data_IF_424203210650
#
_entry.id   IF_424203210650
#
_cell.length_a   1.000
_cell.length_b   1.000
_cell.length_c   1.000
_cell.angle_alpha   90.00
_cell.angle_beta   90.00
_cell.angle_gamma   90.00
#
_symmetry.space_group_name_H-M   'P 1'
#
loop_
_entity.id
_entity.type
_entity.pdbx_description
1 polymer ?
#
# COMPACT_ATOMS: atom_id res chain seq x y z
N UNK A 1 17.31 29.67 20.78
CA UNK A 1 16.08 30.26 19.78
C UNK A 1 14.41 29.66 19.79
N UNK A 2 13.91 30.28 20.64
CA UNK A 2 12.35 30.14 20.26
C UNK A 2 11.52 30.07 19.30
N UNK A 3 11.36 29.79 18.16
CA UNK A 3 10.65 30.04 17.09
C UNK A 3 9.29 29.75 16.53
N UNK A 4 8.31 31.01 17.41
CA UNK A 4 7.01 30.91 17.46
C UNK A 4 6.74 30.99 16.03
N UNK A 5 5.37 29.98 16.13
CA UNK A 5 4.93 29.49 14.81
C UNK A 5 3.56 30.50 14.96
N UNK A 6 3.61 31.43 13.82
CA UNK A 6 2.60 33.14 14.07
C UNK A 6 2.26 32.57 12.22
N UNK A 7 2.12 31.61 11.15
CA UNK A 7 1.43 31.47 10.18
C UNK A 7 0.01 30.77 10.16
N UNK A 8 -1.00 31.54 9.97
CA UNK A 8 -1.96 31.28 10.41
C UNK A 8 -3.01 30.24 9.41
N UNK A 9 -2.36 29.74 8.57
CA UNK A 9 -2.73 28.86 7.16
C UNK A 9 -2.07 27.61 8.02
N UNK A 10 -0.76 27.63 8.94
CA UNK A 10 -0.31 26.42 8.70
C UNK A 10 -0.88 26.14 10.22
N UNK A 11 -1.02 26.81 11.10
CA UNK A 11 -2.06 26.34 12.64
C UNK A 11 -3.17 25.94 12.21
N UNK A 12 -4.19 26.81 11.22
CA UNK A 12 -5.21 25.74 10.90
C UNK A 12 -5.40 24.60 10.02
N UNK A 13 -4.21 24.34 9.50
CA UNK A 13 -4.18 23.06 9.08
C UNK A 13 -3.62 21.33 9.40
N UNK A 14 -3.35 22.15 11.45
CA UNK A 14 -4.04 20.84 12.06
C UNK A 14 -5.63 20.71 12.46
N UNK A 15 -5.35 19.65 12.34
CA UNK A 15 -7.09 19.28 12.37
C UNK A 15 -7.93 19.16 13.72
N UNK A 16 -8.95 19.54 14.13
CA UNK A 16 -9.38 19.02 15.65
C UNK A 16 -9.15 17.64 15.87
N UNK A 17 -9.14 17.04 14.98
CA UNK A 17 -9.45 15.80 15.11
C UNK A 17 -7.89 15.09 15.42
N UNK A 18 -6.50 15.28 14.58
CA UNK A 18 -5.39 15.71 15.13
C UNK A 18 -4.96 15.68 16.53
N UNK A 19 -5.47 16.97 16.51
CA UNK A 19 -5.47 17.25 18.10
C UNK A 19 -5.72 16.61 19.48
N UNK A 20 -7.03 16.80 19.05
CA UNK A 20 -7.45 15.60 20.24
C UNK A 20 -7.22 14.09 20.16
N UNK A 21 -6.66 13.43 19.29
CA UNK A 21 -5.52 12.50 19.23
C UNK A 21 -3.92 12.50 20.11
N UNK A 22 -3.48 13.90 19.58
CA UNK A 22 -2.70 13.99 20.25
C UNK A 22 -2.61 13.81 21.41
N UNK A 23 -3.61 15.24 22.44
CA UNK A 23 -3.84 14.85 23.50
C UNK A 23 -4.02 13.87 24.32
N UNK A 24 -5.07 13.13 23.85
CA UNK A 24 -5.48 11.60 24.27
C UNK A 24 -4.52 11.12 24.62
N UNK A 25 -3.38 10.57 23.08
CA UNK A 25 -2.21 9.63 23.52
C UNK A 25 -1.42 10.17 24.46
N UNK A 26 -1.12 11.70 25.10
CA UNK A 26 -0.82 12.45 25.83
C UNK A 26 -0.95 12.08 26.91
N UNK A 27 -2.05 11.41 27.35
CA UNK A 27 -3.26 10.84 28.91
C UNK A 27 -3.75 12.10 28.98
N UNK A 28 -4.78 13.25 28.43
CA UNK A 28 -5.92 14.20 28.65
C UNK A 28 -7.17 12.96 28.45
N UNK A 29 -8.07 13.26 29.10
CA UNK A 29 -8.93 12.56 28.91
C UNK A 29 -10.43 13.96 28.82
N UNK A 30 -11.29 13.42 28.01
CA UNK A 30 -12.52 14.89 28.01
C UNK A 30 -13.38 14.69 28.81
N UNK A 31 -13.46 16.13 29.46
CA UNK A 31 -14.18 16.07 30.49
C UNK A 31 -15.59 16.53 30.46
N UNK A 32 -15.54 17.63 29.49
CA UNK A 32 -16.90 18.23 29.60
C UNK A 32 -16.93 19.40 28.27
N UNK A 33 -18.21 19.13 27.95
CA UNK A 33 -18.31 20.73 26.58
C UNK A 33 -18.56 21.85 26.84
N UNK A 34 -17.57 22.80 26.43
CA UNK A 34 -17.19 23.82 26.66
C UNK A 34 -18.13 24.48 25.31
N UNK A 35 -19.38 25.03 25.72
CA UNK A 35 -20.17 25.63 24.84
C UNK A 35 -20.60 24.90 23.60
N UNK A 36 -20.64 25.71 22.55
CA UNK A 36 -20.99 24.71 21.25
C UNK A 36 -19.53 24.37 20.34
N UNK A 37 -18.74 25.13 20.43
CA UNK A 37 -17.44 25.02 19.56
C UNK A 37 -16.34 24.45 20.76
N UNK A 38 -16.21 24.10 21.53
CA UNK A 38 -14.64 23.58 22.09
C UNK A 38 -15.16 21.96 22.85
N UNK A 39 -14.40 21.69 23.70
CA UNK A 39 -14.10 20.42 24.54
C UNK A 39 -13.04 20.62 25.57
N UNK A 40 -13.63 20.20 26.91
CA UNK A 40 -12.35 20.49 27.95
C UNK A 40 -12.11 19.21 28.24
N UNK A 41 -10.59 19.37 28.16
CA UNK A 41 -9.68 18.01 28.15
C UNK A 41 -8.95 18.25 29.41
N UNK A 42 -8.97 17.36 30.72
CA UNK A 42 -8.07 17.10 31.81
C UNK A 42 -7.33 15.57 31.67
N UNK A 43 -5.95 16.02 33.05
CA UNK A 43 -5.34 14.90 33.15
C UNK A 43 -4.56 15.51 34.28
N UNK A 44 -4.37 14.47 34.88
CA UNK A 44 -3.71 14.63 36.51
C UNK A 44 -2.39 15.30 36.49
N UNK A 45 -2.43 16.47 37.31
CA UNK A 45 -1.16 16.92 37.28
C UNK A 45 -0.93 17.89 36.21
N UNK A 46 -1.55 17.97 35.32
CA UNK A 46 -1.42 18.90 34.32
C UNK A 46 -2.69 19.81 34.02
N UNK A 47 -2.35 21.13 33.52
CA UNK A 47 -3.47 22.34 33.50
C UNK A 47 -4.31 21.51 32.43
N UNK A 48 -5.99 21.65 32.48
CA UNK A 48 -7.12 21.73 31.68
C UNK A 48 -6.96 22.16 30.84
N UNK A 49 -7.08 22.13 29.26
CA UNK A 49 -6.82 22.67 28.18
C UNK A 49 -8.73 22.50 27.36
N UNK A 50 -8.86 23.16 26.51
CA UNK A 50 -9.85 23.35 25.91
C UNK A 50 -9.68 23.19 24.28
N UNK A 51 -10.18 22.06 23.59
CA UNK A 51 -9.79 21.91 22.53
C UNK A 51 -11.15 22.31 21.58
N UNK A 52 -10.63 22.86 20.78
CA UNK A 52 -11.71 23.88 19.12
C UNK A 52 -12.32 22.39 18.40
N UNK A 53 -13.74 22.76 18.10
CA UNK A 53 -13.90 21.65 17.50
C UNK A 53 -14.29 21.71 15.94
N UNK A 54 -13.73 23.01 15.42
CA UNK A 54 -13.57 23.17 13.97
C UNK A 54 -12.56 24.12 13.58
N UNK A 55 -11.29 24.44 12.67
CA UNK A 55 -10.93 25.22 12.40
C UNK A 55 -11.12 26.01 11.75
N UNK A 56 -12.54 26.44 11.45
CA UNK A 56 -13.16 27.64 11.01
C UNK A 56 -13.44 28.54 12.09
N UNK A 57 -13.15 28.43 13.35
CA UNK A 57 -13.79 29.24 14.37
C UNK A 57 -12.30 30.57 14.08
N UNK A 58 -12.91 31.77 14.59
CA UNK A 58 -12.26 33.03 13.84
C UNK A 58 -10.70 32.76 15.04
N UNK A 59 -10.67 32.38 15.92
CA UNK A 59 -9.68 32.53 16.92
C UNK A 59 -9.12 31.36 17.08
N UNK A 60 -8.78 30.29 15.74
CA UNK A 60 -8.35 29.05 15.84
C UNK A 60 -7.13 29.10 15.77
N UNK A 61 -5.92 29.96 15.39
CA UNK A 61 -4.74 29.83 15.01
C UNK A 61 -4.42 30.61 16.42
N UNK A 62 -4.81 31.65 16.78
CA UNK A 62 -4.20 32.14 18.00
C UNK A 62 -4.40 31.02 19.12
N UNK A 63 -5.55 30.19 18.78
CA UNK A 63 -5.68 29.40 20.49
C UNK A 63 -4.84 27.71 19.98
N UNK A 64 -4.07 27.81 18.78
CA UNK A 64 -2.87 26.54 18.55
C UNK A 64 -2.15 27.13 19.03
N UNK A 65 -1.51 28.28 18.46
CA UNK A 65 -0.15 28.93 19.04
C UNK A 65 -0.20 29.03 20.66
N UNK A 66 -1.09 29.11 21.24
CA UNK A 66 -1.29 28.71 23.01
C UNK A 66 -1.05 27.09 23.38
N UNK A 67 -1.59 26.58 22.85
CA UNK A 67 -1.89 25.14 22.92
C UNK A 67 -0.39 24.72 22.46
N UNK A 68 -0.09 24.65 21.48
CA UNK A 68 1.55 24.05 21.18
C UNK A 68 2.56 24.67 22.05
N UNK A 69 2.67 26.25 22.50
CA UNK A 69 3.30 26.42 23.60
C UNK A 69 2.94 25.90 25.15
N UNK A 70 1.88 25.49 25.53
CA UNK A 70 1.50 24.52 26.70
C UNK A 70 2.44 23.09 26.49
N UNK A 71 2.04 22.53 25.35
CA UNK A 71 2.69 21.35 25.25
C UNK A 71 4.35 21.16 24.79
N UNK A 72 4.87 22.42 24.63
CA UNK A 72 6.40 21.99 24.01
C UNK A 72 6.49 22.82 25.80
N UNK A 73 6.20 23.61 26.26
CA UNK A 73 6.72 23.66 27.77
C UNK A 73 6.92 21.98 28.28
N UNK A 74 5.87 21.64 28.45
CA UNK A 74 5.44 20.13 28.99
C UNK A 74 6.34 18.83 28.72
N UNK A 75 6.42 18.66 27.44
CA UNK A 75 7.52 17.96 26.79
C UNK A 75 8.63 18.09 26.52
N UNK A 76 9.20 19.48 26.87
CA UNK A 76 10.57 19.87 26.36
C UNK A 76 11.29 19.76 24.60
N UNK A 77 10.30 19.67 24.40
CA UNK A 77 10.01 20.23 22.69
C UNK A 77 10.12 21.51 22.28
N UNK A 78 11.02 21.71 21.58
CA UNK A 78 10.41 23.05 20.72
C UNK A 78 9.11 23.10 20.03
N UNK A 79 8.72 24.58 19.60
CA UNK A 79 7.60 24.45 19.37
C UNK A 79 7.33 24.24 17.51
N UNK A 80 8.52 23.98 17.00
CA UNK A 80 8.77 23.68 15.41
C UNK A 80 8.02 22.09 15.77
N UNK A 81 8.65 21.09 16.14
CA UNK A 81 8.80 19.79 16.96
C UNK A 81 7.47 19.68 17.53
N UNK A 82 6.67 20.41 17.83
CA UNK A 82 5.32 20.05 18.45
C UNK A 82 4.42 19.85 17.83
N UNK A 83 4.70 21.62 16.72
CA UNK A 83 3.77 21.49 15.95
C UNK A 83 3.48 19.97 14.21
N UNK A 84 4.67 19.66 14.88
CA UNK A 84 5.15 18.52 13.10
C UNK A 84 4.22 17.30 14.11
N UNK A 85 4.34 16.91 15.26
CA UNK A 85 3.63 15.83 16.22
C UNK A 85 2.12 16.46 16.25
N UNK A 86 1.95 17.55 16.12
CA UNK A 86 0.25 17.78 16.25
C UNK A 86 -0.52 17.17 14.51
N UNK A 87 0.36 17.79 13.57
CA UNK A 87 -0.07 17.63 12.03
C UNK A 87 0.01 16.49 11.67
N UNK A 88 0.57 15.89 12.10
CA UNK A 88 1.41 14.39 11.66
C UNK A 88 0.15 13.67 13.29
N UNK A 89 -0.72 13.89 13.76
CA UNK A 89 -1.18 12.93 14.48
C UNK A 89 -2.37 12.03 14.22
N UNK A 90 -2.92 12.82 13.01
CA UNK A 90 -3.77 11.59 12.47
C UNK A 90 -3.73 11.02 10.87
N UNK A 91 -2.00 10.64 11.14
CA UNK A 91 -1.57 10.41 9.50
C UNK A 91 -0.18 9.51 9.70
N UNK A 92 -0.28 8.10 9.48
CA UNK A 92 0.92 7.27 8.93
C UNK A 92 1.57 8.11 8.15
N UNK A 93 3.33 7.60 8.75
CA UNK A 93 4.56 8.60 8.38
C UNK A 93 5.52 7.96 7.95
N UNK A 94 5.04 8.21 6.42
CA UNK A 94 6.67 7.00 6.07
C UNK A 94 7.53 7.87 5.87
N UNK A 95 8.84 7.85 6.14
CA UNK A 95 10.85 8.05 5.90
C UNK A 95 11.24 7.45 5.43
N UNK A 96 11.74 7.75 4.72
CA UNK A 96 12.45 7.31 3.29
C UNK A 96 14.38 7.83 3.46
N UNK A 97 15.11 7.62 4.03
CA UNK A 97 16.00 8.12 4.56
C UNK A 97 17.01 7.41 3.41
N UNK A 98 18.06 7.69 2.44
CA UNK A 98 18.81 7.63 1.51
C UNK A 98 20.00 8.19 2.16
N UNK A 99 20.87 7.47 2.77
CA UNK A 99 22.40 7.73 3.54
C UNK A 99 23.23 7.59 2.39
N UNK A 100 24.20 8.50 2.50
CA UNK A 100 25.62 8.76 1.17
C UNK A 100 25.65 9.52 -0.03
N UNK A 101 24.46 10.30 0.23
CA UNK A 101 24.07 10.86 -0.96
C UNK A 101 24.76 12.42 -1.24
N UNK A 102 24.93 13.28 0.11
CA UNK A 102 25.71 14.08 0.29
C UNK A 102 25.52 14.49 1.87
N UNK A 103 26.53 15.11 2.41
CA UNK A 103 27.04 15.56 3.75
C UNK A 103 26.30 16.80 3.99
N UNK A 104 25.55 17.41 3.32
CA UNK A 104 24.86 18.97 3.12
C UNK A 104 23.39 18.69 3.27
N UNK A 105 23.14 17.12 3.08
CA UNK A 105 21.49 17.27 2.86
C UNK A 105 20.74 17.84 1.81
N UNK A 106 21.30 18.34 0.86
CA UNK A 106 21.34 18.32 -0.51
C UNK A 106 21.07 17.10 -1.17
N UNK A 107 20.15 17.18 -2.29
CA UNK A 107 19.78 16.83 -3.43
C UNK A 107 19.97 17.16 -4.96
N UNK A 108 20.56 16.55 -5.85
CA UNK A 108 20.49 17.01 -7.27
C UNK A 108 18.96 16.78 -7.80
N UNK A 109 18.28 17.59 -7.94
CA UNK A 109 17.25 17.56 -8.85
C UNK A 109 16.68 16.63 -9.45
N UNK A 110 16.95 16.05 -10.30
CA UNK A 110 16.56 14.51 -11.30
C UNK A 110 17.14 13.49 -9.96
N UNK A 111 17.69 13.26 -9.25
CA UNK A 111 17.72 12.48 -8.18
C UNK A 111 16.63 12.91 -7.19
N UNK A 112 16.08 13.69 -6.66
CA UNK A 112 14.89 14.14 -6.10
C UNK A 112 13.50 13.60 -6.62
N UNK A 113 13.06 14.37 -7.90
CA UNK A 113 12.15 13.58 -8.88
C UNK A 113 12.43 12.15 -8.79
N UNK A 114 13.44 11.53 -9.20
CA UNK A 114 13.58 9.69 -8.97
C UNK A 114 13.07 9.62 -7.78
N UNK A 115 13.46 9.80 -7.15
CA UNK A 115 13.26 9.65 -5.59
C UNK A 115 11.43 9.05 -4.83
N UNK A 116 10.73 10.83 -5.52
CA UNK A 116 9.55 10.96 -5.46
C UNK A 116 8.45 9.84 -5.99
N UNK A 117 9.02 9.83 -7.23
CA UNK A 117 8.79 8.80 -8.02
C UNK A 117 8.77 7.49 -7.91
N UNK A 118 9.41 6.72 -7.69
CA UNK A 118 9.91 5.62 -6.99
C UNK A 118 9.30 5.48 -5.33
N UNK A 119 8.86 6.35 -4.68
CA UNK A 119 8.40 6.68 -3.00
C UNK A 119 7.07 6.19 -3.29
N UNK A 120 6.44 6.96 -4.61
CA UNK A 120 4.51 6.72 -4.95
C UNK A 120 5.17 5.67 -5.41
N UNK A 121 5.62 4.47 -6.51
CA UNK A 121 5.09 3.75 -6.75
C UNK A 121 5.37 1.94 -6.13
N UNK A 122 6.35 2.89 -4.76
CA UNK A 122 6.43 2.16 -3.69
C UNK A 122 4.92 1.58 -2.98
N UNK A 123 4.45 2.54 -2.39
CA UNK A 123 3.41 3.08 -1.92
C UNK A 123 1.85 1.84 -3.09
N UNK A 124 2.03 3.04 -4.17
CA UNK A 124 1.00 2.33 -4.92
C UNK A 124 1.24 0.71 -4.83
N UNK A 125 2.39 -0.20 -5.28
CA UNK A 125 2.91 -1.14 -5.21
C UNK A 125 1.44 -2.04 -3.46
N UNK A 126 2.59 -1.10 -2.45
CA UNK A 126 1.45 -1.81 -1.12
C UNK A 126 0.05 -1.63 -1.13
N UNK A 127 -0.28 -0.50 -2.05
CA UNK A 127 -2.09 -0.11 -2.03
C UNK A 127 -2.91 -1.40 -3.09
N UNK A 128 -2.08 -1.59 -4.24
CA UNK A 128 -2.63 -2.45 -4.83
C UNK A 128 -2.36 -3.83 -4.11
N UNK A 129 -1.52 -4.66 -3.02
CA UNK A 129 -1.17 -5.88 -2.37
C UNK A 129 -2.75 -5.84 -1.23
N UNK A 130 -3.03 -4.60 -0.84
CA UNK A 130 -4.16 -4.43 0.26
C UNK A 130 -4.84 -5.89 -0.22
N UNK A 131 -5.58 -5.27 -0.94
CA UNK A 131 -6.88 -6.13 -1.89
C UNK A 131 -6.67 -7.63 -2.26
N UNK A 132 -5.44 -7.75 -3.13
CA UNK A 132 -5.11 -8.90 -3.63
C UNK A 132 -3.53 -9.41 -4.04
N UNK A 133 -2.73 -9.41 -3.28
CA UNK A 133 -1.12 -10.11 -3.09
C UNK A 133 -1.18 -10.77 -4.86
N UNK A 134 -0.56 -9.93 -5.60
CA UNK A 134 0.15 -10.48 -6.89
C UNK A 134 1.61 -10.22 -7.17
N UNK A 135 1.76 -10.87 -7.99
CA UNK A 135 3.45 -11.13 -8.69
C UNK A 135 3.62 -9.19 -9.41
N UNK A 136 2.46 -9.37 -10.16
CA UNK A 136 2.46 -8.01 -10.85
C UNK A 136 1.42 -6.92 -11.00
N UNK A 137 1.41 -5.89 -10.87
CA UNK A 137 0.12 -4.66 -11.00
C UNK A 137 0.49 -4.11 -12.32
N UNK A 138 -0.68 -3.98 -12.91
CA UNK A 138 -0.61 -3.09 -14.08
C UNK A 138 -1.12 -1.74 -14.07
N UNK A 139 -0.39 -1.00 -14.75
CA UNK A 139 -0.98 0.67 -14.88
C UNK A 139 -2.03 0.67 -15.24
N UNK A 140 -3.05 0.89 -13.96
CA UNK A 140 -5.14 1.41 -14.53
C UNK A 140 -5.55 0.53 -13.85
N UNK A 141 -4.62 -0.74 -13.77
CA UNK A 141 -5.47 -1.86 -13.04
C UNK A 141 -6.24 -1.36 -11.76
N UNK A 142 -5.71 -0.70 -10.74
CA UNK A 142 -6.30 -0.78 -9.67
C UNK A 142 -6.77 0.78 -8.98
N UNK A 143 -7.80 1.35 -9.54
CA UNK A 143 -8.42 2.87 -9.57
C UNK A 143 -8.46 2.93 -8.12
N UNK A 144 -8.99 2.49 -6.81
CA UNK A 144 -8.93 2.52 -5.73
C UNK A 144 -7.38 2.49 -5.28
N UNK A 145 -6.53 1.98 -5.46
CA UNK A 145 -4.93 2.35 -4.96
C UNK A 145 -4.86 3.45 -5.76
N UNK A 146 -4.78 4.11 -7.19
CA UNK A 146 -4.68 5.05 -7.58
C UNK A 146 -5.13 6.19 -6.93
N UNK A 147 -6.25 6.22 -6.54
CA UNK A 147 -7.41 7.07 -5.59
C UNK A 147 -7.14 7.40 -4.04
N UNK A 148 -5.93 6.40 -3.65
CA UNK A 148 -5.52 6.27 -2.52
C UNK A 148 -4.55 7.28 -2.53
N UNK A 149 -3.35 7.05 -3.77
CA UNK A 149 -2.51 7.95 -3.89
C UNK A 149 -2.15 9.45 -4.31
N UNK A 150 -3.64 9.99 -4.80
CA UNK A 150 -3.87 10.88 -4.18
C UNK A 150 -3.94 11.52 -3.07
N UNK A 151 -4.51 10.79 -2.04
CA UNK A 151 -4.53 11.76 -0.59
C UNK A 151 -3.46 11.90 0.31
N UNK A 152 -2.37 10.31 0.03
CA UNK A 152 -0.97 10.76 -0.16
C UNK A 152 -0.28 11.85 -0.38
N UNK A 153 0.08 13.12 0.89
CA UNK A 153 0.70 13.68 0.52
C UNK A 153 2.38 13.93 0.98
N UNK A 154 3.24 14.87 0.61
CA UNK A 154 4.83 15.04 0.79
C UNK A 154 4.68 15.94 2.54
N UNK A 155 5.64 15.69 2.91
CA UNK A 155 5.59 16.38 4.32
C UNK A 155 6.61 16.90 3.92
N UNK A 156 7.36 18.13 4.77
CA UNK A 156 8.45 18.95 5.06
C UNK A 156 9.78 17.65 4.89
N UNK A 157 10.43 18.16 3.99
CA UNK A 157 12.05 17.53 4.65
C UNK A 157 12.57 17.68 6.03
N UNK A 158 13.57 16.76 6.61
CA UNK A 158 13.63 16.88 7.82
C UNK A 158 15.52 17.17 7.47
N UNK A 159 16.27 18.03 8.33
CA UNK A 159 17.60 17.90 8.73
C UNK A 159 18.44 17.12 8.61
N UNK A 160 19.51 17.17 8.08
CA UNK A 160 20.42 16.19 8.05
C UNK A 160 20.84 15.40 6.55
N UNK A 161 20.35 14.35 7.28
CA UNK A 161 20.35 13.41 4.92
C UNK A 161 18.99 13.98 4.62
N UNK A 162 19.07 13.50 3.24
CA UNK A 162 17.83 13.91 2.55
C UNK A 162 16.67 12.65 3.26
N UNK A 163 15.96 13.29 3.59
CA UNK A 163 14.83 12.42 4.30
C UNK A 163 13.04 12.86 3.80
N UNK A 164 12.90 11.65 2.38
CA UNK A 164 11.29 11.90 2.00
C UNK A 164 10.84 11.84 2.70
N UNK A 165 9.52 12.68 3.57
CA UNK A 165 8.50 12.38 4.09
C UNK A 165 7.08 12.47 3.57
N UNK A 166 6.46 11.10 3.30
CA UNK A 166 5.29 11.10 3.12
C UNK A 166 4.25 10.48 4.16
N UNK A 167 2.93 11.78 4.26
CA UNK A 167 1.78 11.66 5.12
C UNK A 167 0.52 10.99 4.43
N UNK A 168 0.57 9.71 5.25
CA UNK A 168 -0.33 8.75 4.53
C UNK A 168 -1.86 9.08 5.89
N UNK A 169 -3.07 9.68 4.77
CA UNK A 169 -4.69 9.85 5.76
C UNK A 169 -4.94 8.44 6.54
N UNK A 170 -4.59 8.85 7.87
CA UNK A 170 -5.63 7.54 8.48
C UNK A 170 -7.16 7.59 9.01
N UNK A 171 -8.06 7.56 8.72
CA UNK A 171 -9.28 7.84 9.43
C UNK A 171 -9.14 7.67 11.14
N UNK A 172 -9.87 8.40 11.60
CA UNK A 172 -10.03 8.25 13.15
C UNK A 172 -10.87 6.85 13.43
N UNK A 173 -10.78 6.17 14.85
CA UNK A 173 -11.75 5.32 15.03
C UNK A 173 -13.24 6.08 15.01
N UNK A 174 -14.01 5.59 14.49
CA UNK A 174 -15.28 6.43 14.77
C UNK A 174 -16.18 5.56 16.41
N UNK A 175 -16.60 6.07 17.41
CA UNK A 175 -17.38 5.63 18.45
C UNK A 175 -18.27 4.62 17.76
N UNK A 176 -18.51 3.39 18.27
CA UNK A 176 -19.25 2.26 17.83
C UNK A 176 -20.86 3.15 18.33
N UNK A 177 -21.62 2.91 17.56
CA UNK A 177 -23.16 3.69 16.97
C UNK A 177 -23.91 2.95 18.49
N UNK A 178 -24.39 3.52 19.43
CA UNK A 178 -25.19 3.43 20.45
C UNK A 178 -25.79 2.14 20.35
N UNK A 179 -25.97 1.19 21.10
CA UNK A 179 -26.75 -0.40 20.42
C UNK A 179 -27.82 0.27 20.56
N UNK A 180 -28.86 0.18 19.96
CA UNK A 180 -30.32 -0.06 20.00
C UNK A 180 -30.63 -1.13 20.45
N UNK A 181 -31.25 -1.52 21.79
CA UNK A 181 -31.28 -2.41 22.31
C UNK A 181 -31.98 -3.81 20.77
N UNK A 182 -30.83 -4.58 20.73
CA UNK A 182 -31.60 -5.84 20.09
C UNK A 182 -30.46 -6.70 18.81
N UNK A 183 -29.07 -5.95 18.88
CA UNK A 183 -28.31 -6.51 17.81
C UNK A 183 -27.14 -6.80 18.24
N UNK A 184 -26.88 -8.20 18.06
CA UNK A 184 -25.52 -8.70 18.36
C UNK A 184 -24.52 -8.20 17.28
N UNK A 185 -24.41 -6.80 16.86
CA UNK A 185 -23.07 -6.40 16.08
C UNK A 185 -21.96 -6.60 16.66
N UNK A 186 -21.09 -7.90 16.11
CA UNK A 186 -20.12 -8.30 16.38
C UNK A 186 -19.29 -8.10 15.16
N UNK A 187 -19.41 -6.73 14.76
CA UNK A 187 -18.33 -6.11 13.95
C UNK A 187 -16.84 -5.43 14.98
N UNK A 188 -16.26 -6.77 14.13
CA UNK A 188 -14.50 -6.26 14.98
C UNK A 188 -14.40 -5.07 14.20
N UNK A 189 -13.42 -4.45 15.02
CA UNK A 189 -12.97 -2.91 14.53
C UNK A 189 -12.30 -3.13 13.46
N UNK A 190 -12.79 -3.47 11.79
CA UNK A 190 -12.12 -3.62 10.86
C UNK A 190 -10.95 -2.43 10.66
N UNK A 191 -9.98 -2.59 10.15
CA UNK A 191 -8.84 -1.37 10.17
C UNK A 191 -9.23 -0.76 8.86
N UNK A 192 -9.44 0.51 8.82
CA UNK A 192 -9.68 1.20 7.21
C UNK A 192 -8.52 1.14 6.45
N UNK A 193 -8.67 0.75 5.44
CA UNK A 193 -8.03 0.14 3.67
C UNK A 193 -6.72 1.12 3.71
N UNK A 194 -6.95 2.41 4.01
CA UNK A 194 -5.48 3.74 4.15
C UNK A 194 -4.73 3.00 5.31
N UNK A 195 -5.09 2.50 7.14
CA UNK A 195 -4.17 1.40 7.65
C UNK A 195 -4.04 0.20 7.19
N UNK A 196 -4.87 -0.77 6.41
CA UNK A 196 -4.77 -1.61 5.47
C UNK A 196 -3.15 -1.13 4.49
N UNK A 197 -3.62 0.01 3.97
CA UNK A 197 -2.07 0.11 2.89
C UNK A 197 -0.90 0.12 3.62
N UNK A 198 -1.16 0.93 4.48
CA UNK A 198 0.57 1.42 5.53
C UNK A 198 0.93 -0.05 6.02
N UNK A 199 0.36 -1.01 6.83
CA UNK A 199 0.34 -1.93 7.43
C UNK A 199 1.04 -2.97 6.46
N UNK A 200 0.22 -3.05 5.29
CA UNK A 200 0.86 -4.02 3.89
C UNK A 200 2.19 -3.55 3.53
N UNK A 201 2.64 -1.99 3.18
CA UNK A 201 3.77 -1.65 3.37
C UNK A 201 5.10 -1.97 3.57
N UNK A 202 4.56 -2.17 5.20
CA UNK A 202 5.48 -2.32 6.25
C UNK A 202 5.73 -4.64 6.16
N UNK A 203 4.83 -4.87 6.07
CA UNK A 203 4.73 -5.97 5.60
C UNK A 203 5.73 -6.42 4.83
N UNK A 204 5.49 -6.26 3.44
CA UNK A 204 6.06 -6.14 2.40
C UNK A 204 7.42 -5.37 2.07
N UNK A 205 7.70 -4.69 2.65
CA UNK A 205 9.21 -4.09 3.02
C UNK A 205 9.84 -5.61 4.02
N UNK A 206 9.42 -5.96 5.08
CA UNK A 206 9.89 -6.69 5.97
C UNK A 206 9.96 -8.15 5.22
N UNK A 207 8.98 -8.72 4.49
CA UNK A 207 9.39 -9.51 3.37
C UNK A 207 10.50 -9.42 2.13
N UNK A 208 10.37 -8.33 1.84
CA UNK A 208 11.42 -8.21 0.42
C UNK A 208 12.97 -8.00 1.56
N UNK A 209 13.19 -7.54 2.92
CA UNK A 209 14.48 -7.41 3.49
C UNK A 209 14.72 -9.08 3.82
N UNK A 210 14.09 -10.00 4.04
CA UNK A 210 13.88 -11.44 4.51
C UNK A 210 14.34 -11.91 3.16
N UNK A 211 13.31 -12.03 2.35
CA UNK A 211 13.60 -12.14 0.94
C UNK A 211 15.20 -12.42 0.09
N UNK A 212 15.45 -10.85 0.23
CA UNK A 212 17.05 -10.64 0.02
C UNK A 212 18.05 -11.45 1.10
N UNK A 213 17.87 -11.76 2.21
CA UNK A 213 19.03 -12.29 2.36
C UNK A 213 18.83 -13.63 2.25
N UNK A 214 17.76 -14.47 2.62
CA UNK A 214 17.48 -15.94 1.98
C UNK A 214 18.22 -16.22 0.42
N UNK A 215 17.58 -14.95 -0.38
CA UNK A 215 18.15 -15.13 -2.03
C UNK A 215 19.78 -15.16 -2.18
N UNK A 216 20.15 -14.71 -1.17
CA UNK A 216 22.01 -14.40 -1.27
C UNK A 216 22.19 -15.80 -0.51
N UNK A 217 21.54 -16.45 0.40
CA UNK A 217 21.75 -17.48 0.61
C UNK A 217 21.72 -19.00 -0.28
N UNK A 218 21.23 -18.82 -1.59
CA UNK A 218 20.75 -19.65 -2.20
C UNK A 218 19.69 -20.18 -2.36
N UNK A 219 18.61 -19.00 -1.89
CA UNK A 219 17.01 -19.64 -2.18
C UNK A 219 16.65 -18.93 -2.96
N UNK A 220 16.01 -19.66 -3.68
CA UNK A 220 15.08 -19.32 -5.36
C UNK A 220 13.89 -19.42 -5.35
N UNK A 221 13.16 -19.41 -3.61
CA UNK A 221 12.06 -19.64 -3.64
C UNK A 221 11.60 -18.51 -2.49
N UNK A 222 12.72 -17.47 -2.12
CA UNK A 222 12.12 -16.83 -1.07
C UNK A 222 11.21 -15.22 -1.45
N UNK A 223 11.98 -14.76 -2.90
CA UNK A 223 10.82 -13.89 -3.47
C UNK A 223 9.54 -14.88 -3.54
N UNK A 224 8.86 -15.67 -3.86
CA UNK A 224 7.52 -16.22 -4.16
C UNK A 224 6.73 -16.69 -3.50
N UNK A 225 7.53 -17.24 -2.00
CA UNK A 225 6.70 -17.03 -0.59
C UNK A 225 6.78 -15.64 -0.16
N UNK A 226 7.37 -14.63 -0.51
CA UNK A 226 6.77 -13.49 -0.09
C UNK A 226 5.71 -12.89 -0.71
N UNK A 227 5.47 -12.85 -1.61
CA UNK A 227 3.79 -12.72 -2.10
C UNK A 227 3.12 -12.76 -1.51
N UNK A 228 2.31 -13.55 -0.51
CA UNK A 228 1.59 -13.29 0.16
C UNK A 228 1.69 -12.02 0.89
N UNK A 229 3.04 -11.55 1.42
CA UNK A 229 2.92 -10.50 2.20
C UNK A 229 2.96 -8.97 1.72
N UNK A 230 2.63 -9.45 -0.11
CA UNK A 230 2.90 -7.94 -0.60
C UNK A 230 3.39 -7.32 -1.30
N UNK A 231 4.84 -8.54 -1.58
CA UNK A 231 6.17 -8.36 -2.33
C UNK A 231 5.72 -8.73 -3.85
N UNK A 232 5.87 -7.92 -5.19
CA UNK A 232 5.59 -7.74 -6.26
C UNK A 232 7.02 -7.19 -6.86
N UNK A 233 6.62 -7.30 -8.63
CA UNK A 233 7.54 -6.91 -9.63
C UNK A 233 7.48 -5.06 -9.20
N UNK A 234 6.57 -4.41 -8.93
CA UNK A 234 6.82 -3.31 -8.90
C UNK A 234 7.11 -2.84 -7.47
N UNK A 235 7.05 -3.62 -6.15
CA UNK A 235 7.80 -3.16 -5.01
C UNK A 235 9.08 -3.34 -5.19
N UNK A 236 9.53 -4.53 -6.03
CA UNK A 236 11.29 -4.48 -6.37
C UNK A 236 11.63 -3.68 -6.77
N UNK A 237 11.20 -3.32 -7.85
CA UNK A 237 11.64 -2.26 -9.03
C UNK A 237 11.62 -1.18 -8.25
N UNK A 238 10.50 -0.77 -7.50
CA UNK A 238 10.73 1.11 -6.75
C UNK A 238 11.47 0.63 -5.66
N UNK A 239 11.75 -0.30 -4.78
CA UNK A 239 13.11 -0.48 -3.48
C UNK A 239 14.27 -0.47 -4.49
N UNK A 240 14.62 -1.32 -5.39
CA UNK A 240 15.83 -1.05 -5.96
C UNK A 240 15.96 0.27 -6.73
N UNK A 241 15.30 1.17 -7.08
CA UNK A 241 15.16 2.62 -7.94
C UNK A 241 15.82 3.33 -6.71
N UNK A 242 14.87 3.38 -5.36
CA UNK A 242 15.64 3.79 -4.20
C UNK A 242 16.90 3.54 -3.55
N UNK A 243 17.08 2.59 -4.13
CA UNK A 243 18.53 2.22 -3.41
C UNK A 243 19.46 2.55 -4.55
N UNK A 244 19.36 2.42 -5.42
CA UNK A 244 20.66 2.40 -6.27
C UNK A 244 20.96 4.34 -6.23
N UNK A 245 20.15 5.15 -5.74
CA UNK A 245 20.41 6.49 -4.94
C UNK A 245 21.42 6.85 -4.09
N UNK A 246 21.48 5.68 -2.94
CA UNK A 246 22.29 5.74 -2.09
C UNK A 246 22.93 4.49 -2.08
N UNK A 247 23.95 4.63 -1.07
CA UNK A 247 24.70 3.33 0.06
C UNK A 247 23.76 3.02 0.62
N UNK A 248 22.75 3.37 1.14
CA UNK A 248 22.18 2.87 2.14
C UNK A 248 20.40 3.17 2.07
N UNK A 249 19.73 2.44 2.08
CA UNK A 249 18.05 3.19 1.82
C UNK A 249 18.22 2.51 3.23
N UNK A 250 17.19 3.54 4.47
CA UNK A 250 16.75 3.54 5.57
C UNK A 250 14.79 4.02 5.49
N UNK A 251 13.89 3.11 5.85
CA UNK A 251 12.19 3.23 5.68
C UNK A 251 12.02 2.75 6.63
N UNK A 252 11.50 4.44 7.42
CA UNK A 252 10.91 3.93 9.17
C UNK A 252 9.24 4.74 8.18
N UNK A 253 8.55 3.30 9.77
CA UNK A 253 6.91 4.14 9.47
C UNK A 253 6.61 4.47 10.99
N UNK A 254 6.03 5.69 11.03
CA UNK A 254 5.20 6.05 12.18
C UNK A 254 3.71 5.87 11.83
N UNK A 255 2.67 5.28 13.08
CA UNK A 255 1.74 5.06 12.86
C UNK A 255 0.91 6.57 13.93
N UNK A 256 -0.27 6.39 13.19
CA UNK A 256 -1.08 7.61 13.39
C UNK A 256 -1.85 7.42 15.00
N UNK A 257 -1.70 8.49 16.12
CA UNK A 257 -2.27 8.66 17.08
C UNK A 257 -3.71 8.42 17.45
N UNK A 258 -4.33 8.80 16.74
CA UNK A 258 -5.76 8.34 15.94
C UNK A 258 -6.13 6.92 16.34
N UNK A 259 -5.02 6.20 15.65
CA UNK A 259 -5.09 4.88 15.57
C UNK A 259 -3.40 3.93 15.90
N UNK A 260 -3.31 3.99 17.21
CA UNK A 260 -2.21 3.06 17.83
C UNK A 260 -1.86 1.82 17.23
N UNK A 261 -0.83 1.45 16.70
CA UNK A 261 -0.53 -0.06 16.32
C UNK A 261 0.08 -0.76 17.80
N UNK A 262 -0.67 -1.52 18.37
CA UNK A 262 0.21 -1.93 19.66
C UNK A 262 2.12 -2.20 19.70
N UNK A 263 2.00 -2.85 18.29
CA UNK A 263 3.66 -3.28 17.82
C UNK A 263 4.20 -2.27 17.06
N UNK A 264 5.68 -2.79 16.70
CA UNK A 264 6.29 -3.71 15.89
C UNK A 264 7.15 -2.60 15.26
N UNK A 265 8.11 -3.49 14.16
CA UNK A 265 9.08 -3.40 13.59
C UNK A 265 8.83 -2.12 12.75
N UNK A 266 9.13 -0.73 12.86
CA UNK A 266 8.98 0.17 12.39
C UNK A 266 9.89 0.76 11.56
N UNK A 267 11.07 0.03 11.15
CA UNK A 267 11.87 0.53 10.53
C UNK A 267 13.01 -0.95 9.62
N UNK A 268 12.95 -0.40 8.15
CA UNK A 268 13.84 -1.56 7.51
C UNK A 268 14.81 -0.97 6.58
N UNK A 269 16.10 -1.63 6.73
CA UNK A 269 17.43 -1.02 5.99
C UNK A 269 17.58 -2.05 4.69
N UNK A 270 17.65 -0.83 3.60
CA UNK A 270 18.60 -1.97 2.10
C UNK A 270 19.85 -1.25 2.03
N UNK A 271 21.01 -2.22 1.47
CA UNK A 271 22.30 -1.73 1.34
C UNK A 271 22.32 -1.34 -0.20
N UNK A 272 23.06 -0.87 -0.76
CA UNK A 272 23.52 -0.48 -2.03
C UNK A 272 23.34 -1.95 -2.47
N UNK A 273 24.12 -3.05 -2.28
CA UNK A 273 23.90 -4.64 -2.79
C UNK A 273 22.76 -5.14 -3.19
N UNK A 274 21.62 -4.59 -2.53
CA UNK A 274 20.27 -5.56 -2.20
C UNK A 274 19.49 -5.18 -3.54
N UNK A 275 20.04 -4.10 -4.45
CA UNK A 275 19.47 -3.61 -5.21
C UNK A 275 19.84 -4.13 -6.80
N UNK A 276 20.75 -4.83 -6.52
CA UNK A 276 20.59 -6.20 -8.11
C UNK A 276 19.79 -7.22 -7.47
N UNK A 277 19.73 -7.62 -6.71
CA UNK A 277 18.62 -9.02 -6.07
C UNK A 277 17.21 -8.38 -6.37
N UNK A 278 16.65 -7.00 -5.93
CA UNK A 278 15.48 -7.41 -6.14
C UNK A 278 15.46 -6.33 -7.47
N UNK A 279 16.17 -6.20 -7.89
CA UNK A 279 15.82 -5.84 -9.99
C UNK A 279 15.79 -6.97 -10.56
N UNK A 280 16.31 -8.52 -10.23
CA UNK A 280 16.68 -9.53 -10.70
C UNK A 280 15.46 -10.03 -10.22
N UNK A 281 14.92 -10.25 -9.00
CA UNK A 281 13.37 -10.82 -8.67
C UNK A 281 12.31 -10.21 -9.39
N UNK A 282 12.68 -8.62 -9.62
CA UNK A 282 11.31 -8.17 -10.54
C UNK A 282 11.55 -8.36 -11.88
N UNK A 283 12.44 -8.60 -12.25
CA UNK A 283 12.64 -9.45 -13.99
C UNK A 283 12.07 -10.86 -14.02
N UNK A 284 12.30 -11.98 -13.01
CA UNK A 284 11.68 -12.61 -12.47
C UNK A 284 10.02 -12.64 -12.74
N UNK A 285 9.52 -12.18 -11.55
CA UNK A 285 8.43 -11.83 -11.65
C UNK A 285 7.88 -11.25 -13.07
N UNK A 286 8.10 -10.20 -14.01
CA UNK A 286 7.72 -9.76 -14.98
C UNK A 286 7.63 -11.24 -15.96
N UNK A 287 8.99 -11.75 -16.15
CA UNK A 287 8.80 -12.86 -17.26
C UNK A 287 7.86 -14.19 -16.85
N UNK A 288 6.99 -13.84 -15.17
CA UNK A 288 6.45 -15.33 -15.00
C UNK A 288 4.80 -14.84 -14.80
N UNK A 289 4.59 -13.21 -15.10
CA UNK A 289 3.34 -12.47 -14.78
C UNK A 289 2.55 -12.78 -16.19
N UNK A 290 1.36 -13.11 -15.66
CA UNK A 290 0.38 -13.83 -17.11
C UNK A 290 0.33 -12.83 -18.01
N UNK A 291 0.17 -12.93 -19.66
CA UNK A 291 -0.03 -11.78 -20.28
C UNK A 291 -1.64 -11.89 -21.10
N UNK A 292 -1.72 -10.27 -20.48
CA UNK A 292 -3.06 -10.49 -20.56
C UNK A 292 -3.69 -10.42 -22.09
N UNK A 293 -5.14 -10.39 -22.42
CA UNK A 293 -6.15 -10.56 -23.13
C UNK A 293 -5.56 -11.15 -24.52
N UNK A 294 -4.70 -12.44 -24.51
CA UNK A 294 -4.02 -12.70 -25.37
C UNK A 294 -5.11 -13.69 -25.59
N UNK A 295 -5.39 -13.77 -27.35
CA UNK A 295 -6.21 -14.41 -28.24
C UNK A 295 -5.82 -15.82 -28.73
N UNK A 296 -6.27 -16.55 -28.45
CA UNK A 296 -5.09 -18.36 -28.60
C UNK A 296 -6.21 -18.68 -29.90
N UNK A 297 -6.11 -18.93 -31.21
CA UNK A 297 -6.75 -19.92 -31.89
C UNK A 297 -6.50 -21.66 -31.42
N UNK A 298 -6.93 -22.55 -31.52
CA UNK A 298 -6.90 -23.55 -30.76
C UNK A 298 -7.76 -24.44 -30.96
N UNK A 299 -7.24 -25.62 -31.16
CA UNK A 299 -8.00 -27.15 -31.47
C UNK A 299 -8.23 -27.65 -29.92
N UNK A 300 -9.57 -28.71 -29.66
CA UNK A 300 -10.00 -29.09 -28.20
C UNK A 300 -8.96 -30.46 -28.44
N UNK A 301 -8.25 -30.48 -27.32
CA UNK A 301 -6.58 -31.88 -27.57
C UNK A 301 -7.71 -32.66 -26.39
N UNK A 302 -8.01 -32.14 -25.21
CA UNK A 302 -8.58 -33.22 -24.09
C UNK A 302 -9.88 -31.98 -23.13
N UNK A 303 -10.70 -32.87 -22.79
CA UNK A 303 -11.74 -32.85 -22.19
C UNK A 303 -11.59 -33.98 -20.83
N UNK A 304 -11.80 -32.73 -19.58
CA UNK A 304 -11.73 -33.33 -18.37
C UNK A 304 -12.47 -32.91 -17.75
N UNK A 305 -13.76 -33.80 -16.81
CA UNK A 305 -14.54 -33.33 -16.21
C UNK A 305 -15.44 -34.42 -15.16
N UNK A 306 -15.08 -33.84 -13.58
CA UNK A 306 -15.87 -35.24 -12.86
C UNK A 306 -17.22 -35.09 -12.64
N UNK A 307 -17.61 -35.98 -12.09
CA UNK A 307 -19.51 -36.00 -11.56
C UNK A 307 -19.78 -35.10 -10.81
N UNK A 308 -18.38 -34.53 -9.67
CA UNK A 308 -19.16 -33.66 -8.99
C UNK A 308 -18.41 -32.10 -9.12
N UNK A 309 -18.06 -31.78 -10.02
CA UNK A 309 -16.94 -30.93 -10.62
C UNK A 309 -18.29 -29.68 -11.53
N UNK A 310 -18.45 -28.70 -11.25
CA UNK A 310 -19.30 -27.74 -11.74
C UNK A 310 -18.52 -27.27 -13.08
N UNK A 311 -17.12 -26.55 -12.91
CA UNK A 311 -16.83 -26.54 -14.38
C UNK A 311 -15.58 -27.33 -14.89
N UNK A 312 -15.47 -27.34 -16.06
CA UNK A 312 -14.66 -28.97 -16.74
C UNK A 312 -13.09 -28.02 -16.88
N UNK A 313 -12.15 -28.70 -17.08
CA UNK A 313 -10.56 -28.54 -17.51
C UNK A 313 -10.81 -29.02 -18.37
N UNK A 314 -10.11 -28.12 -19.51
CA UNK A 314 -9.76 -28.04 -20.99
C UNK A 314 -8.67 -28.50 -21.28
N UNK A 315 -7.73 -29.53 -22.20
CA UNK A 315 -6.58 -28.87 -22.68
C UNK A 315 -6.58 -28.46 -24.47
N UNK A 316 -5.80 -27.30 -24.76
CA UNK A 316 -5.62 -26.50 -26.09
C UNK A 316 -4.60 -27.09 -26.54
N UNK A 317 -4.60 -27.32 -28.12
CA UNK A 317 -3.27 -27.12 -28.85
C UNK A 317 -3.25 -25.54 -29.30
N UNK A 318 -2.70 -25.13 -29.14
CA UNK A 318 -2.54 -23.52 -29.37
C UNK A 318 -1.20 -23.20 -30.22
N UNK A 319 -0.97 -22.15 -31.62
CA UNK A 319 0.55 -21.66 -31.50
C UNK A 319 0.77 -20.64 -30.50
N UNK A 320 1.38 -20.78 -29.93
CA UNK A 320 2.24 -19.61 -29.19
C UNK A 320 3.75 -19.74 -28.89
N UNK A 321 4.57 -18.34 -29.50
CA UNK A 321 5.72 -18.35 -29.45
C UNK A 321 6.32 -19.04 -30.84
N UNK A 322 5.74 -19.07 -32.08
CA UNK A 322 6.22 -19.72 -33.10
C UNK A 322 6.16 -21.65 -33.04
N UNK A 323 5.52 -22.07 -31.51
CA UNK A 323 5.57 -23.49 -31.45
C UNK A 323 4.00 -23.71 -30.93
N UNK A 324 3.47 -25.21 -31.51
CA UNK A 324 2.13 -25.70 -31.13
C UNK A 324 2.62 -26.08 -29.66
N UNK A 325 1.89 -25.54 -28.56
CA UNK A 325 1.78 -25.65 -27.28
C UNK A 325 0.49 -26.26 -26.42
N UNK A 326 0.38 -26.86 -25.26
CA UNK A 326 -1.05 -27.44 -24.74
C UNK A 326 -1.10 -26.34 -24.13
N UNK A 327 -2.18 -25.92 -23.91
CA UNK A 327 -2.71 -24.68 -22.99
C UNK A 327 -3.70 -25.82 -22.12
N UNK A 328 -3.92 -25.23 -20.58
CA UNK A 328 -4.79 -25.61 -19.76
C UNK A 328 -5.97 -24.61 -19.46
N UNK A 329 -7.24 -25.10 -19.74
CA UNK A 329 -8.10 -23.83 -19.67
C UNK A 329 -9.47 -24.39 -18.79
N UNK A 330 -9.64 -23.74 -17.42
CA UNK A 330 -10.89 -24.08 -17.02
C UNK A 330 -11.52 -23.18 -17.34
N UNK A 331 -12.94 -24.20 -17.90
CA UNK A 331 -14.23 -23.47 -18.23
C UNK A 331 -15.17 -23.69 -17.28
N UNK A 332 -16.52 -22.58 -17.23
CA UNK A 332 -17.74 -23.16 -16.88
C UNK A 332 -18.74 -24.11 -17.84
N UNK A 333 -19.75 -24.36 -17.34
CA UNK A 333 -20.54 -24.96 -18.30
C UNK A 333 -21.02 -24.74 -19.33
N UNK A 334 -21.14 -23.39 -19.87
CA UNK A 334 -21.46 -23.05 -21.08
C UNK A 334 -20.13 -22.97 -21.80
N UNK A 335 -19.26 -22.40 -21.86
CA UNK A 335 -17.98 -22.50 -22.27
C UNK A 335 -17.55 -23.86 -22.59
N UNK A 336 -18.04 -25.03 -21.66
CA UNK A 336 -17.44 -26.36 -21.75
C UNK A 336 -17.78 -26.78 -22.67
N UNK A 337 -19.79 -26.18 -22.69
CA UNK A 337 -20.28 -27.05 -23.67
C UNK A 337 -20.02 -26.86 -25.49
N UNK A 338 -19.60 -25.49 -25.44
CA UNK A 338 -18.90 -25.20 -26.40
C UNK A 338 -17.69 -26.05 -26.88
N UNK A 339 -16.53 -25.81 -26.12
CA UNK A 339 -15.30 -27.10 -26.29
C UNK A 339 -15.74 -28.25 -26.57
N UNK A 340 -17.10 -28.99 -26.40
CA UNK A 340 -17.31 -30.09 -26.27
C UNK A 340 -17.51 -30.32 -27.52
N UNK A 341 -18.50 -29.41 -28.32
CA UNK A 341 -19.07 -29.40 -29.62
C UNK A 341 -18.14 -29.37 -30.91
N UNK A 342 -17.11 -28.13 -30.44
CA UNK A 342 -15.83 -27.83 -31.36
C UNK A 342 -14.91 -29.27 -30.86
N UNK A 343 -14.75 -30.27 -29.96
CA UNK A 343 -13.71 -31.36 -30.46
C UNK A 343 -14.64 -32.68 -30.71
N UNK A 344 -15.56 -32.42 -30.55
CA UNK A 344 -16.77 -33.36 -31.79
C UNK A 344 -16.86 -33.12 -32.88
N UNK A 345 -16.68 -31.87 -33.33
CA UNK A 345 -16.97 -31.80 -35.42
C UNK A 345 -15.00 -31.26 -35.54
N UNK A 346 -14.24 -31.23 -34.59
CA UNK A 346 -12.82 -30.99 -34.98
C UNK A 346 -12.64 -29.58 -35.12
N UNK A 347 -13.18 -28.54 -35.10
CA UNK A 347 -13.52 -27.71 -35.32
C UNK A 347 -12.84 -26.53 -34.55
N UNK A 348 -11.56 -25.54 -34.97
CA UNK A 348 -11.19 -24.51 -34.16
C UNK A 348 -11.64 -23.64 -32.79
N UNK A 349 -11.24 -23.17 -32.32
CA UNK A 349 -12.21 -22.76 -31.07
C UNK A 349 -11.34 -21.43 -31.18
N UNK A 350 -11.89 -19.73 -30.71
CA UNK A 350 -11.37 -19.09 -30.15
C UNK A 350 -11.37 -18.96 -28.93
N UNK A 351 -10.29 -18.30 -27.84
CA UNK A 351 -10.53 -18.62 -26.97
C UNK A 351 -9.70 -16.83 -26.75
N UNK A 352 -10.01 -16.12 -25.43
CA UNK A 352 -9.23 -14.93 -24.86
C UNK A 352 -8.99 -14.93 -23.76
N UNK A 353 -8.19 -14.54 -23.13
CA UNK A 353 -7.77 -14.69 -21.45
C UNK A 353 -6.47 -14.06 -21.27
N UNK A 354 -6.35 -14.64 -20.16
CA UNK A 354 -4.65 -14.13 -19.70
C UNK A 354 -4.07 -15.27 -19.59
N UNK A 355 -2.93 -15.06 -20.27
CA UNK A 355 -1.68 -16.55 -20.54
C UNK A 355 -0.78 -16.36 -19.72
N UNK A 356 -0.45 -17.14 -18.57
CA UNK A 356 0.11 -17.79 -17.65
C UNK A 356 0.96 -18.76 -18.12
N UNK A 357 2.84 -18.93 -17.64
CA UNK A 357 3.60 -19.91 -18.05
C UNK A 357 3.87 -20.35 -16.28
N UNK A 358 3.75 -21.40 -16.23
CA UNK A 358 4.24 -21.98 -14.85
C UNK A 358 5.60 -23.01 -15.31
N UNK A 359 6.54 -22.64 -15.17
CA UNK A 359 7.47 -23.82 -16.01
C UNK A 359 7.39 -23.82 -17.41
N UNK A 360 7.05 -25.17 -17.56
CA UNK A 360 6.45 -25.48 -19.28
C UNK A 360 5.46 -26.13 -19.15
N UNK A 361 4.79 -25.39 -18.45
CA UNK A 361 2.83 -25.12 -18.68
C UNK A 361 2.18 -24.37 -18.90
N UNK A 362 1.42 -24.05 -20.18
CA UNK A 362 0.91 -22.72 -19.85
C UNK A 362 -0.45 -23.03 -19.64
N UNK A 363 -1.00 -22.08 -18.95
CA UNK A 363 -2.64 -21.87 -18.64
C UNK A 363 -3.32 -20.86 -19.17
N UNK A 364 -4.50 -20.55 -19.76
CA UNK A 364 -5.00 -19.23 -19.56
C UNK A 364 -6.17 -19.54 -18.34
N UNK A 365 -6.10 -18.10 -17.94
CA UNK A 365 -7.16 -17.82 -16.66
C UNK A 365 -7.90 -16.51 -17.27
N UNK A 366 -8.89 -16.98 -16.31
CA UNK A 366 -10.36 -15.95 -17.14
C UNK A 366 -10.40 -15.88 -18.12
N UNK A 367 -11.29 -17.34 -18.83
CA UNK A 367 -11.42 -17.54 -20.03
C UNK A 367 -12.95 -17.04 -20.56
N UNK A 368 -12.86 -16.83 -21.84
CA UNK A 368 -13.86 -16.82 -22.99
C UNK A 368 -13.73 -17.41 -24.24
N UNK A 369 -14.71 -17.92 -24.33
CA UNK A 369 -14.56 -18.44 -25.48
C UNK A 369 -16.08 -18.44 -26.36
N UNK A 370 -15.33 -18.40 -27.57
CA UNK A 370 -16.37 -17.59 -28.82
C UNK A 370 -15.91 -19.34 -30.27
N UNK A 371 -17.29 -19.92 -30.14
CA UNK A 371 -17.23 -20.88 -31.26
C UNK A 371 -16.88 -19.97 -32.73
N UNK A 372 -15.58 -20.51 -33.35
CA UNK A 372 -15.40 -20.49 -34.66
C UNK A 372 -16.38 -21.02 -35.91
N UNK A 373 -17.54 -20.07 -36.25
CA UNK A 373 -18.70 -20.29 -36.99
C UNK A 373 -17.82 -20.96 -38.56
N UNK A 374 -17.97 -21.91 -38.94
CA UNK A 374 -17.42 -22.30 -40.42
C UNK A 374 -18.43 -20.62 -41.46
N UNK A 375 -16.69 -19.86 -41.47
CA UNK A 375 -17.21 -19.21 -42.77
C UNK A 375 -17.95 -20.19 -44.15
N UNK A 376 -19.10 -19.72 -44.45
CA UNK A 376 -19.53 -20.60 -45.84
C UNK A 376 -19.09 -19.90 -46.75
#
# INVERSE_FOLDING_TARGET
MKVQILDTEALRAISPQALAAYVRSEGWSRAAAYGLHGDVYTAPGRPDIILPRSEHLADYAGHMTRLIRIFSEMTGYDDLTTYRELSEADRDVIRIRSVGLSEDGTLPLDRGVRMIEKARDLVLAAACATRSPQVLYRAGANREAADYIKRVKLGQTEHGSYVLTLLAPVPPRLPPPQPLLDETWGTADEEPVERQVTQRLMAALIASRSAVERSMRGDAEAFEQAIGDGVSANLCEALAGLIDQSERLDIRLTWARTRPVPEIHRDVSFSKTDAGVLSEAARIFRLRAPVPDVTLHATVHQLKRDQDDIDGVVTLKAVIEDALRSVTVVLDPANYRLAVRAHENQTPIVVTGDLERSGQRWRLINPNVKAVSPEN
#
